data_IF_010385096927
#
_entry.id   IF_010385096927
#
_cell.length_a   1.000
_cell.length_b   1.000
_cell.length_c   1.000
_cell.angle_alpha   90.00
_cell.angle_beta   90.00
_cell.angle_gamma   90.00
#
_symmetry.space_group_name_H-M   'P 1'
#
loop_
_entity.id
_entity.type
_entity.pdbx_description
1 polymer ?
#
# COMPACT_ATOMS: atom_id res chain seq x y z
N UNK A 1 85.13 16.64 43.51
CA UNK A 1 84.07 16.81 42.26
C UNK A 1 83.07 15.85 42.91
N UNK A 2 82.03 16.57 42.83
CA UNK A 2 80.69 15.91 43.91
C UNK A 2 80.31 14.48 43.20
N UNK A 3 80.17 13.66 43.57
CA UNK A 3 79.60 12.54 42.89
C UNK A 3 77.70 12.33 43.36
N UNK A 4 77.69 13.44 43.76
CA UNK A 4 76.34 13.82 44.28
C UNK A 4 75.59 14.74 43.11
N UNK A 5 76.52 15.26 41.99
CA UNK A 5 75.92 16.10 41.03
C UNK A 5 75.41 14.99 39.96
N UNK A 6 76.44 13.86 39.16
CA UNK A 6 76.36 13.04 38.32
C UNK A 6 75.15 12.20 39.00
N UNK A 7 74.94 11.97 40.35
CA UNK A 7 73.56 10.87 40.87
C UNK A 7 72.25 11.94 40.56
N UNK A 8 72.53 13.27 40.67
CA UNK A 8 70.96 14.14 40.20
C UNK A 8 70.58 14.51 38.83
N UNK A 9 72.30 14.58 37.62
CA UNK A 9 71.66 14.50 36.66
C UNK A 9 71.19 13.22 35.90
N UNK A 10 71.70 11.84 36.60
CA UNK A 10 71.16 10.41 36.06
C UNK A 10 69.35 10.13 36.23
N UNK A 11 69.18 10.43 37.46
CA UNK A 11 68.29 10.95 38.14
C UNK A 11 67.21 12.09 37.36
N UNK A 12 67.08 13.16 36.75
CA UNK A 12 66.86 14.11 35.74
C UNK A 12 66.51 13.79 34.68
N UNK A 13 67.51 13.25 33.65
CA UNK A 13 67.38 12.54 32.48
C UNK A 13 66.36 10.57 32.72
N UNK A 14 66.56 9.88 33.20
CA UNK A 14 65.38 9.40 33.96
C UNK A 14 63.77 9.91 33.59
N UNK A 15 63.79 11.39 34.49
CA UNK A 15 62.72 11.66 34.76
C UNK A 15 62.24 12.66 33.06
N UNK A 16 63.19 13.10 32.62
CA UNK A 16 62.79 13.74 31.11
C UNK A 16 62.50 12.65 30.65
N UNK A 17 63.16 11.10 30.13
CA UNK A 17 62.51 10.32 29.36
C UNK A 17 61.40 9.54 29.76
N UNK A 18 60.95 9.51 30.85
CA UNK A 18 59.67 9.23 31.17
C UNK A 18 58.10 10.00 31.35
N UNK A 19 58.63 11.44 30.95
CA UNK A 19 57.57 12.02 30.75
C UNK A 19 57.63 12.62 28.90
N UNK A 20 58.41 11.97 28.36
CA UNK A 20 58.69 11.83 26.50
C UNK A 20 57.82 10.76 26.43
N UNK A 21 58.23 9.71 27.21
CA UNK A 21 57.72 8.11 26.87
C UNK A 21 56.17 8.36 27.37
N UNK A 22 55.60 8.92 28.30
CA UNK A 22 54.34 9.16 28.89
C UNK A 22 53.70 10.50 27.59
N UNK A 23 54.51 11.54 26.95
CA UNK A 23 53.97 11.79 26.33
C UNK A 23 53.31 11.60 24.40
N UNK A 24 54.38 10.55 24.68
CA UNK A 24 53.96 9.67 23.60
C UNK A 24 52.84 8.56 23.18
N UNK A 25 52.57 8.63 24.83
CA UNK A 25 51.35 7.01 24.72
C UNK A 25 50.13 8.35 24.87
N UNK A 26 49.97 9.82 25.26
CA UNK A 26 49.09 10.27 25.42
C UNK A 26 48.43 10.77 23.51
N UNK A 27 49.51 10.79 22.96
CA UNK A 27 49.69 11.05 21.58
C UNK A 27 48.64 9.94 20.45
N UNK A 28 48.47 8.34 21.30
CA UNK A 28 47.89 7.26 20.56
C UNK A 28 46.64 6.60 20.68
N UNK A 29 46.45 7.66 22.35
CA UNK A 29 44.92 7.27 22.78
C UNK A 29 43.94 7.54 22.01
N UNK A 30 43.94 9.03 20.99
CA UNK A 30 42.92 9.63 20.49
C UNK A 30 42.73 9.00 19.15
N UNK A 31 41.92 7.93 19.06
CA UNK A 31 41.13 7.05 18.26
C UNK A 31 39.69 6.46 18.23
N UNK A 32 38.73 6.95 18.77
CA UNK A 32 37.48 6.34 18.71
C UNK A 32 36.84 4.91 17.69
N UNK A 33 37.26 4.21 17.59
CA UNK A 33 36.57 3.13 16.60
C UNK A 33 35.60 3.39 16.10
N UNK A 34 35.61 3.73 14.98
CA UNK A 34 34.35 4.57 14.20
C UNK A 34 33.25 3.23 13.93
N UNK A 35 32.61 3.26 14.62
CA UNK A 35 31.35 2.02 14.31
C UNK A 35 30.79 2.88 13.02
N UNK A 36 30.87 2.26 12.28
CA UNK A 36 30.46 2.28 11.18
C UNK A 36 28.77 1.81 11.20
N UNK A 37 27.78 2.72 11.65
CA UNK A 37 26.24 2.31 11.80
C UNK A 37 26.18 2.58 9.98
N UNK A 38 25.84 1.23 9.47
CA UNK A 38 25.60 1.08 7.97
C UNK A 38 24.08 1.65 8.58
N UNK A 39 24.46 2.46 7.23
CA UNK A 39 22.60 3.18 6.84
C UNK A 39 22.07 2.15 6.60
N UNK A 40 20.81 2.00 7.40
CA UNK A 40 19.45 1.35 6.92
C UNK A 40 19.47 1.91 5.29
N UNK A 41 19.17 0.59 4.33
CA UNK A 41 18.31 1.25 3.61
C UNK A 41 17.31 1.73 3.80
N UNK A 42 17.01 3.37 3.07
CA UNK A 42 15.48 3.70 3.42
C UNK A 42 14.13 2.75 2.63
N UNK A 43 13.46 2.43 3.54
CA UNK A 43 12.50 1.35 2.64
C UNK A 43 10.91 1.96 2.92
N UNK A 44 10.94 3.42 2.98
CA UNK A 44 10.05 4.46 2.42
C UNK A 44 9.76 5.14 1.20
N UNK A 45 8.55 5.74 1.10
CA UNK A 45 7.56 5.51 -0.48
C UNK A 45 8.76 6.82 -0.75
N UNK A 46 9.47 6.59 -2.37
CA UNK A 46 10.30 7.60 -2.84
C UNK A 46 9.78 8.52 -3.44
N UNK A 47 7.84 8.71 -3.88
CA UNK A 47 7.51 9.43 -4.39
C UNK A 47 5.74 9.61 -3.32
N UNK A 48 5.47 10.93 -3.31
CA UNK A 48 4.29 11.10 -2.78
C UNK A 48 3.18 11.94 -3.60
N UNK A 49 2.06 11.71 -4.09
CA UNK A 49 1.05 12.89 -4.74
C UNK A 49 -0.05 12.70 -3.79
N UNK A 50 -0.41 13.79 -3.49
CA UNK A 50 -1.87 14.31 -3.10
C UNK A 50 -2.88 14.59 -4.09
N UNK A 51 -4.22 14.50 -3.86
CA UNK A 51 -5.16 14.57 -4.42
C UNK A 51 -5.74 14.11 -6.40
N UNK A 52 -4.68 12.52 -6.08
CA UNK A 52 -4.88 12.21 -7.17
C UNK A 52 -6.22 12.18 -7.71
N UNK A 53 -6.30 11.84 -8.92
CA UNK A 53 -7.15 11.94 -10.09
C UNK A 53 -6.86 11.01 -10.98
N UNK A 54 -7.30 9.89 -11.64
CA UNK A 54 -6.75 9.02 -12.90
C UNK A 54 -8.15 9.17 -13.90
N UNK A 55 -7.66 9.74 -14.81
CA UNK A 55 -8.76 9.06 -16.14
C UNK A 55 -8.79 8.43 -17.17
N UNK A 56 -9.20 7.21 -17.80
CA UNK A 56 -9.27 6.31 -18.33
C UNK A 56 -10.50 6.55 -19.79
N UNK A 57 -10.08 6.39 -20.52
CA UNK A 57 -10.88 6.60 -22.03
C UNK A 57 -10.77 5.58 -23.01
N UNK A 58 -11.79 5.14 -23.37
CA UNK A 58 -11.46 4.10 -24.54
C UNK A 58 -12.10 4.35 -25.90
N UNK A 59 -11.82 4.31 -27.21
CA UNK A 59 -12.31 5.15 -27.88
C UNK A 59 -13.38 6.21 -27.81
N UNK A 60 -12.06 7.31 -27.51
CA UNK A 60 -12.30 8.69 -26.90
C UNK A 60 -13.74 9.05 -25.88
N UNK A 61 -14.30 7.84 -25.55
CA UNK A 61 -15.21 7.71 -24.79
C UNK A 61 -14.95 7.64 -22.98
N UNK A 62 -14.57 9.11 -21.85
CA UNK A 62 -14.39 8.40 -20.75
C UNK A 62 -15.08 6.93 -20.05
N UNK A 63 -14.37 6.21 -20.02
CA UNK A 63 -14.96 4.79 -19.23
C UNK A 63 -14.22 4.33 -17.80
N UNK A 64 -13.46 5.23 -17.01
CA UNK A 64 -13.27 5.17 -15.62
C UNK A 64 -12.81 6.25 -15.25
N UNK A 65 -13.10 7.30 -13.93
CA UNK A 65 -12.75 8.24 -13.00
C UNK A 65 -12.09 7.81 -11.53
N UNK A 66 -10.88 7.28 -11.43
CA UNK A 66 -10.63 7.02 -10.33
C UNK A 66 -9.95 8.41 -9.50
N UNK A 67 -10.36 8.60 -8.41
CA UNK A 67 -10.07 9.49 -6.73
C UNK A 67 -9.63 8.96 -5.62
N UNK A 68 -8.43 9.57 -5.36
CA UNK A 68 -8.19 9.17 -4.20
C UNK A 68 -7.17 10.42 -3.18
N UNK A 69 -7.29 10.62 -2.13
CA UNK A 69 -6.20 11.72 -1.69
C UNK A 69 -4.92 11.31 -1.20
N UNK A 70 -4.45 9.92 -1.04
CA UNK A 70 -3.36 9.73 -1.19
C UNK A 70 -2.49 8.84 -2.17
N UNK A 71 -1.33 9.04 -3.22
CA UNK A 71 -0.89 8.18 -3.36
C UNK A 71 0.60 7.78 -3.04
N UNK A 72 1.03 6.82 -2.82
CA UNK A 72 2.79 6.56 -2.20
C UNK A 72 3.10 5.83 -3.38
N UNK A 73 4.37 5.36 -4.00
CA UNK A 73 5.08 4.99 -4.89
C UNK A 73 6.28 4.57 -4.19
N UNK A 74 6.71 3.48 -3.76
CA UNK A 74 8.03 2.29 -3.56
C UNK A 74 9.36 2.41 -4.81
N UNK A 75 10.33 1.97 -4.11
CA UNK A 75 11.38 1.70 -5.05
C UNK A 75 10.94 0.43 -6.27
N UNK A 76 10.18 -0.43 -6.13
CA UNK A 76 9.73 -1.36 -6.41
C UNK A 76 8.36 -1.32 -7.16
N UNK A 77 8.22 0.07 -7.54
CA UNK A 77 7.20 0.78 -7.94
C UNK A 77 5.92 0.05 -7.52
N UNK A 78 5.66 -0.52 -6.48
CA UNK A 78 4.58 -0.79 -5.72
C UNK A 78 4.22 0.50 -5.86
N UNK A 79 2.57 1.04 -5.58
CA UNK A 79 1.80 1.61 -5.14
C UNK A 79 1.03 1.60 -3.58
N UNK A 80 0.95 2.47 -2.97
CA UNK A 80 -0.03 2.74 -1.93
C UNK A 80 -1.10 3.94 -1.97
N UNK A 81 -2.10 3.06 -1.69
CA UNK A 81 -3.74 4.40 -1.52
C UNK A 81 -4.19 4.21 -0.24
N UNK A 82 -3.43 4.83 0.94
CA UNK A 82 -3.17 4.72 2.37
C UNK A 82 -4.91 5.52 2.56
N UNK A 83 -5.77 6.25 1.78
CA UNK A 83 -6.73 6.76 1.89
C UNK A 83 -7.76 6.15 1.08
N UNK A 84 -9.37 6.71 0.87
CA UNK A 84 -10.25 5.99 0.52
C UNK A 84 -10.14 5.92 -0.92
N UNK A 85 -10.36 5.14 -1.76
CA UNK A 85 -10.54 5.02 -3.27
C UNK A 85 -11.69 4.82 -3.73
N UNK A 86 -11.94 6.23 -4.58
CA UNK A 86 -13.60 6.20 -4.72
C UNK A 86 -13.22 6.15 -6.65
N UNK A 87 -14.17 5.12 -7.52
CA UNK A 87 -14.23 5.20 -8.49
C UNK A 87 -15.85 5.03 -9.13
N UNK A 88 -15.58 5.62 -10.60
CA UNK A 88 -17.02 5.80 -11.27
C UNK A 88 -16.37 5.27 -12.33
N UNK A 89 -17.48 4.23 -13.19
CA UNK A 89 -17.75 3.97 -14.18
C UNK A 89 -18.63 4.48 -14.90
N UNK A 90 -18.32 4.48 -16.40
CA UNK A 90 -19.16 5.22 -17.25
C UNK A 90 -20.38 4.59 -18.38
N UNK A 91 -20.69 4.51 -18.63
CA UNK A 91 -21.70 3.82 -19.54
C UNK A 91 -21.49 4.50 -20.92
N UNK A 92 -22.13 3.49 -22.33
CA UNK A 92 -21.47 4.12 -23.56
C UNK A 92 -21.91 5.88 -24.33
N UNK A 93 -22.89 6.25 -23.10
CA UNK A 93 -23.35 7.48 -23.34
C UNK A 93 -23.25 8.69 -22.15
N UNK A 94 -22.07 7.87 -21.73
CA UNK A 94 -21.49 9.12 -20.54
C UNK A 94 -22.12 9.02 -19.09
N UNK A 95 -23.03 8.12 -19.25
CA UNK A 95 -24.07 8.06 -17.67
C UNK A 95 -23.15 7.30 -16.82
N UNK A 96 -23.11 7.92 -15.76
CA UNK A 96 -22.72 7.21 -14.37
C UNK A 96 -23.50 5.47 -13.81
N UNK A 97 -22.79 4.45 -14.48
CA UNK A 97 -23.07 3.07 -13.94
C UNK A 97 -22.96 2.36 -12.93
N UNK A 98 -21.61 2.70 -12.64
CA UNK A 98 -21.17 1.67 -11.41
C UNK A 98 -20.66 2.70 -10.34
N UNK A 99 -20.69 2.56 -9.14
CA UNK A 99 -19.84 3.60 -8.43
C UNK A 99 -18.96 2.50 -7.75
N UNK A 100 -17.56 2.27 -7.13
CA UNK A 100 -17.27 1.82 -5.91
C UNK A 100 -16.15 2.28 -5.20
N UNK A 101 -16.37 2.13 -3.51
CA UNK A 101 -16.02 3.05 -2.71
C UNK A 101 -14.90 2.11 -2.26
N UNK A 102 -13.55 2.21 -1.64
CA UNK A 102 -13.12 1.62 -0.40
C UNK A 102 -11.91 2.81 0.83
N UNK A 103 -11.98 1.69 1.29
CA UNK A 103 -11.26 2.30 2.61
C UNK A 103 -9.89 2.84 1.93
N UNK A 104 -9.29 1.62 1.23
CA UNK A 104 -7.31 1.61 1.15
C UNK A 104 -7.47 1.00 -0.43
N UNK A 105 -6.15 0.75 -0.96
CA UNK A 105 -5.95 0.02 -2.38
C UNK A 105 -4.47 0.09 -2.14
N UNK A 106 -3.97 -0.75 -3.08
CA UNK A 106 -3.04 -0.64 -3.61
C UNK A 106 -2.45 -1.18 -5.05
N UNK A 107 -1.14 -0.99 -5.68
CA UNK A 107 -1.03 -1.66 -6.74
C UNK A 107 0.46 -2.33 -6.57
N UNK A 108 0.23 -3.90 -7.15
CA UNK A 108 1.61 -4.63 -6.65
C UNK A 108 2.07 -4.89 -7.99
N UNK A 109 3.26 -4.11 -8.55
CA UNK A 109 3.86 -4.31 -9.46
C UNK A 109 4.31 -5.54 -10.33
N UNK A 110 4.87 -5.95 -9.55
CA UNK A 110 5.71 -7.42 -10.04
C UNK A 110 4.21 -8.53 -10.38
N UNK A 111 2.97 -8.53 -9.94
CA UNK A 111 1.90 -9.11 -10.47
C UNK A 111 0.88 -8.37 -11.34
N UNK A 112 0.93 -7.11 -11.33
CA UNK A 112 0.72 -5.91 -12.55
C UNK A 112 -1.11 -5.70 -12.10
N UNK A 113 -1.13 -6.12 -10.43
CA UNK A 113 -2.24 -6.01 -10.05
C UNK A 113 -2.80 -5.02 -9.14
N UNK A 114 -3.90 -4.56 -9.27
CA UNK A 114 -4.61 -3.55 -8.60
C UNK A 114 -5.43 -4.50 -7.38
N UNK A 115 -5.53 -3.86 -5.75
CA UNK A 115 -5.65 -4.30 -4.58
C UNK A 115 -6.87 -3.29 -4.16
N UNK A 116 -8.36 -3.29 -4.32
CA UNK A 116 -9.12 -2.03 -3.01
C UNK A 116 -9.65 -3.01 -1.78
N UNK A 117 -9.59 -2.93 -0.76
CA UNK A 117 -9.62 -3.10 0.42
C UNK A 117 -10.35 -2.87 1.80
N UNK A 118 -10.92 -2.70 2.69
CA UNK A 118 -11.84 -2.22 3.31
C UNK A 118 -12.80 -1.54 3.25
N UNK A 119 -13.82 -1.98 3.33
CA UNK A 119 -15.44 -1.53 3.53
C UNK A 119 -15.85 -1.30 1.45
N UNK A 120 -15.24 -2.46 1.03
CA UNK A 120 -15.12 -2.32 -0.26
C UNK A 120 -17.06 -2.65 -0.71
N UNK A 121 -17.67 -1.32 -1.45
CA UNK A 121 -19.20 -0.70 -1.51
C UNK A 121 -18.92 -0.64 -3.24
N UNK A 122 -20.06 -1.60 -4.08
CA UNK A 122 -19.98 -1.41 -5.23
C UNK A 122 -21.49 -0.94 -5.41
N UNK A 123 -21.89 0.27 -5.72
CA UNK A 123 -23.50 -0.09 -6.66
C UNK A 123 -23.99 0.30 -7.77
N UNK A 124 -24.14 -0.83 -8.32
CA UNK A 124 -24.36 -0.91 -10.08
C UNK A 124 -25.85 -0.12 -10.21
N UNK A 125 -26.35 0.92 -10.67
CA UNK A 125 -27.34 1.96 -11.11
C UNK A 125 -28.39 1.43 -11.70
N UNK A 126 -27.79 0.47 -12.89
CA UNK A 126 -28.50 0.31 -13.80
C UNK A 126 -29.28 -1.37 -13.46
N UNK A 127 -28.65 -1.74 -12.83
CA UNK A 127 -28.63 -3.38 -12.06
C UNK A 127 -30.04 -3.16 -10.72
N UNK A 128 -29.98 -2.10 -10.18
CA UNK A 128 -30.12 -1.81 -8.25
C UNK A 128 -29.85 -2.45 -7.62
N UNK A 129 -28.40 -2.30 -7.80
CA UNK A 129 -27.56 -3.45 -7.00
C UNK A 129 -26.95 -3.14 -6.18
N UNK A 130 -26.51 -3.70 -4.75
CA UNK A 130 -25.41 -2.93 -3.71
C UNK A 130 -24.41 -4.22 -3.75
N UNK A 131 -23.38 -4.42 -3.67
CA UNK A 131 -22.54 -5.29 -3.48
C UNK A 131 -21.20 -4.96 -2.53
N UNK A 132 -21.04 -5.77 -1.47
CA UNK A 132 -20.34 -5.62 -0.21
C UNK A 132 -19.24 -6.40 -0.07
N UNK A 133 -18.05 -6.14 0.12
CA UNK A 133 -16.79 -7.54 0.38
C UNK A 133 -15.72 -6.55 1.30
N UNK A 134 -14.68 -6.80 1.81
CA UNK A 134 -13.24 -6.58 2.42
C UNK A 134 -12.34 -6.35 1.46
N UNK A 135 -12.40 -7.04 0.12
CA UNK A 135 -11.34 -6.54 -0.98
C UNK A 135 -11.80 -7.14 -2.20
N UNK A 136 -11.57 -6.36 -2.89
CA UNK A 136 -11.56 -6.36 -4.71
C UNK A 136 -9.87 -6.49 -5.21
N UNK A 137 -9.79 -7.65 -6.10
CA UNK A 137 -8.78 -7.57 -6.91
C UNK A 137 -8.76 -7.14 -8.33
N UNK A 138 -8.38 -6.22 -9.06
CA UNK A 138 -8.77 -5.43 -10.65
C UNK A 138 -7.41 -6.39 -11.41
N UNK A 139 -7.40 -6.96 -12.49
CA UNK A 139 -6.40 -7.49 -13.52
C UNK A 139 -6.14 -6.17 -14.46
N UNK A 140 -5.61 -5.10 -15.02
CA UNK A 140 -5.76 -4.54 -16.06
C UNK A 140 -5.36 -5.52 -17.21
N UNK A 141 -4.41 -6.93 -17.42
CA UNK A 141 -4.67 -7.29 -18.95
C UNK A 141 -5.69 -8.06 -19.28
N UNK A 142 -6.59 -8.57 -18.09
CA UNK A 142 -7.97 -9.59 -18.34
C UNK A 142 -9.12 -8.47 -17.97
N UNK A 143 -8.99 -7.24 -17.67
CA UNK A 143 -10.10 -6.29 -17.46
C UNK A 143 -10.92 -7.17 -16.63
N UNK A 144 -10.59 -8.12 -15.33
CA UNK A 144 -11.47 -8.80 -14.92
C UNK A 144 -11.24 -8.29 -12.81
N UNK A 145 -12.19 -8.13 -12.67
CA UNK A 145 -12.39 -8.20 -11.04
C UNK A 145 -12.94 -9.22 -10.31
N UNK A 146 -11.92 -9.36 -9.52
CA UNK A 146 -12.43 -11.14 -8.27
C UNK A 146 -11.86 -11.05 -7.12
N UNK A 147 -12.28 -12.15 -6.20
CA UNK A 147 -12.27 -12.10 -4.85
C UNK A 147 -12.65 -13.24 -4.31
N UNK A 148 -11.72 -13.41 -3.34
CA UNK A 148 -12.04 -14.73 -2.74
C UNK A 148 -12.00 -15.04 -1.36
N UNK A 149 -13.05 -13.41 -1.19
CA UNK A 149 -13.52 -13.20 -0.19
C UNK A 149 -14.73 -13.23 0.55
N UNK A 150 -15.52 -13.26 1.37
CA UNK A 150 -17.12 -13.52 0.80
C UNK A 150 -17.95 -12.21 0.54
N UNK A 151 -18.85 -12.38 -0.06
CA UNK A 151 -19.26 -11.04 -0.75
C UNK A 151 -21.07 -10.86 -0.58
N UNK A 152 -21.31 -10.01 -0.01
CA UNK A 152 -22.79 -9.79 -0.30
C UNK A 152 -23.45 -9.35 -1.35
N UNK A 153 -24.83 -9.46 -1.83
CA UNK A 153 -25.00 -9.11 -2.94
C UNK A 153 -26.79 -8.32 -2.60
N UNK A 154 -26.97 -7.40 -2.40
CA UNK A 154 -28.65 -6.98 -2.29
C UNK A 154 -29.11 -6.44 -3.50
N UNK A 155 -30.42 -6.71 -3.94
CA UNK A 155 -31.35 -6.15 -5.11
C UNK A 155 -32.06 -5.15 -4.35
N UNK A 156 -31.99 -4.05 -4.80
CA UNK A 156 -33.46 -3.17 -4.40
C UNK A 156 -34.44 -3.37 -5.34
N UNK A 157 -34.50 -4.04 -6.25
CA UNK A 157 -35.81 -4.23 -7.18
C UNK A 157 -36.78 -5.27 -6.31
N UNK A 158 -35.95 -6.09 -6.19
CA UNK A 158 -36.54 -7.59 -5.06
C UNK A 158 -36.28 -7.75 -4.30
N UNK A 159 -35.63 -6.95 -3.13
CA UNK A 159 -35.20 -6.78 -2.31
C UNK A 159 -34.30 -8.37 -1.78
N UNK A 160 -33.89 -9.01 -2.45
CA UNK A 160 -33.27 -10.32 -2.64
C UNK A 160 -31.78 -9.70 -2.17
N UNK A 161 -31.31 -10.96 -1.09
CA UNK A 161 -30.55 -10.44 -0.72
C UNK A 161 -29.41 -11.71 -0.65
N UNK A 162 -28.11 -11.99 -1.29
CA UNK A 162 -26.94 -12.95 -1.82
C UNK A 162 -26.46 -13.06 -1.12
N UNK A 163 -25.13 -13.79 -0.30
CA UNK A 163 -23.97 -14.16 0.20
C UNK A 163 -23.20 -15.43 -0.45
N UNK A 164 -22.10 -15.23 -0.43
CA UNK A 164 -21.23 -16.04 -1.62
C UNK A 164 -19.43 -16.08 -1.25
N UNK A 165 -18.65 -16.83 -1.06
CA UNK A 165 -17.03 -16.84 -0.48
C UNK A 165 -16.18 -16.55 -1.68
N UNK A 166 -16.76 -16.13 -2.66
CA UNK A 166 -16.02 -15.41 -4.30
C UNK A 166 -16.68 -14.36 -4.85
N UNK A 167 -16.23 -13.75 -5.68
CA UNK A 167 -16.65 -13.17 -6.90
C UNK A 167 -15.82 -13.36 -8.02
N UNK A 168 -16.44 -13.58 -9.41
CA UNK A 168 -15.33 -12.85 -10.27
C UNK A 168 -16.16 -12.22 -11.18
N UNK A 169 -15.99 -10.98 -11.71
CA UNK A 169 -16.89 -10.17 -12.93
C UNK A 169 -15.94 -9.72 -13.28
N UNK A 170 -16.58 -8.83 -14.66
CA UNK A 170 -15.85 -7.98 -15.61
C UNK A 170 -15.59 -6.45 -14.71
N UNK A 171 -14.86 -5.53 -14.84
CA UNK A 171 -14.43 -4.52 -14.35
C UNK A 171 -15.76 -3.47 -14.19
N UNK A 172 -16.80 -3.77 -15.21
CA UNK A 172 -17.62 -2.41 -14.63
C UNK A 172 -19.03 -3.44 -14.06
N UNK A 173 -18.95 -4.20 -13.37
CA UNK A 173 -19.77 -4.85 -12.71
C UNK A 173 -20.98 -5.35 -13.83
N UNK A 174 -21.33 -5.20 -15.00
CA UNK A 174 -22.14 -5.53 -15.83
C UNK A 174 -22.60 -7.18 -15.76
N UNK A 175 -21.73 -7.89 -15.60
CA UNK A 175 -21.61 -9.63 -15.50
C UNK A 175 -20.94 -9.91 -13.97
N UNK A 176 -21.34 -10.54 -13.50
CA UNK A 176 -20.51 -11.43 -12.41
C UNK A 176 -20.60 -12.93 -12.18
N UNK A 177 -19.82 -13.75 -11.59
CA UNK A 177 -20.65 -14.71 -11.28
C UNK A 177 -19.99 -14.75 -9.95
N UNK A 178 -21.14 -15.76 -8.93
CA UNK A 178 -20.62 -15.63 -6.79
C UNK A 178 -20.06 -17.20 -7.24
N UNK A 179 -18.88 -17.00 -6.25
CA UNK A 179 -17.73 -18.32 -6.53
C UNK A 179 -18.16 -18.88 -5.20
N UNK A 180 -17.97 -20.28 -5.02
CA UNK A 180 -18.17 -20.83 -3.16
C UNK A 180 -19.52 -21.33 -3.17
N UNK A 181 -19.62 -21.70 -2.43
CA UNK A 181 -20.73 -21.81 -1.30
C UNK A 181 -21.86 -20.35 -1.31
N UNK A 182 -22.83 -20.52 -2.38
CA UNK A 182 -23.78 -18.75 -2.64
C UNK A 182 -24.96 -19.56 -1.53
N UNK A 183 -25.21 -18.89 -0.90
CA UNK A 183 -26.94 -18.80 -0.08
C UNK A 183 -27.50 -17.20 -0.36
N UNK A 184 -28.80 -17.68 -0.15
CA UNK A 184 -30.02 -16.37 -0.62
C UNK A 184 -31.39 -16.47 -0.03
N UNK A 185 -31.69 -15.20 0.31
CA UNK A 185 -32.71 -15.04 1.14
C UNK A 185 -33.55 -14.12 -0.13
N UNK A 186 -34.91 -14.69 -0.20
CA UNK A 186 -36.01 -14.58 -1.49
C UNK A 186 -37.02 -14.04 -1.18
N UNK A 187 -37.53 -12.78 -1.75
CA UNK A 187 -39.01 -12.37 -1.06
C UNK A 187 -39.91 -13.22 -2.14
N UNK A 188 -40.86 -14.09 -1.80
CA UNK A 188 -42.12 -14.38 -2.62
C UNK A 188 -42.96 -13.68 -2.62
N UNK A 189 -43.12 -12.71 -3.95
CA UNK A 189 -44.52 -12.25 -3.55
C UNK A 189 -45.79 -13.42 -3.68
N UNK A 190 -46.33 -13.42 -2.37
CA UNK A 190 -47.22 -14.86 -2.66
C UNK A 190 -48.41 -14.33 -3.71
N UNK A 191 -48.28 -14.93 -4.57
CA UNK A 191 -49.42 -15.04 -5.46
C UNK A 191 -50.64 -14.97 -4.93
N UNK A 192 -51.58 -14.16 -4.51
CA UNK A 192 -52.59 -14.25 -4.36
C UNK A 192 -54.10 -14.78 -5.17
N UNK A 193 -54.68 -15.70 -5.24
CA UNK A 193 -55.32 -16.54 -6.02
C UNK A 193 -56.69 -15.33 -6.38
#
# INVERSE_FOLDING_TARGET
MNAYAYGWMQVMNYIVRITHYALLILLIACEEPKETKRARAYEGPIEEINDVKMLYSEAAQLRVRMTTARQLRFQNDNRKYPQAVNILFFGPNGEEVTTLRSDSGRYDKAKDLYTVMGNVVVINKQKQEKLTTDQLNWNPQTKRVYTNRPVYVQSKLTGERLRAEGLDSNQDFTQYALKGRVTGVFNVEGGGL
#
